data_IF_142278294530
#
_entry.id   IF_142278294530
#
_cell.length_a   1.000
_cell.length_b   1.000
_cell.length_c   1.000
_cell.angle_alpha   90.00
_cell.angle_beta   90.00
_cell.angle_gamma   90.00
#
_symmetry.space_group_name_H-M   'P 1'
#
loop_
_entity.id
_entity.type
_entity.pdbx_description
1 polymer ?
#
# COMPACT_ATOMS: atom_id res chain seq x y z
N UNK A 1 43.54 17.37 18.16
CA UNK A 1 42.45 17.27 18.96
C UNK A 1 41.51 17.25 17.44
N UNK A 2 40.97 15.85 17.21
CA UNK A 2 40.14 16.00 16.32
C UNK A 2 38.21 16.12 16.95
N UNK A 3 37.54 17.09 16.73
CA UNK A 3 36.08 17.32 16.91
C UNK A 3 35.23 16.31 15.92
N UNK A 4 34.85 14.98 16.65
CA UNK A 4 33.64 14.78 16.01
C UNK A 4 32.56 15.09 15.92
N UNK A 5 32.20 15.70 14.63
CA UNK A 5 30.29 16.29 14.47
C UNK A 5 29.87 14.84 14.04
N UNK A 6 29.00 14.79 15.47
CA UNK A 6 28.00 13.76 15.75
C UNK A 6 26.47 14.19 14.72
N UNK A 7 26.69 14.17 13.39
CA UNK A 7 25.31 14.32 13.09
C UNK A 7 23.85 13.45 13.68
N UNK A 8 23.80 14.13 14.61
CA UNK A 8 22.31 13.79 14.87
C UNK A 8 20.95 13.59 14.04
N UNK A 9 20.58 12.41 12.83
CA UNK A 9 19.68 12.27 12.51
C UNK A 9 18.42 12.03 13.09
N UNK A 10 17.75 12.99 13.12
CA UNK A 10 16.63 12.79 14.02
C UNK A 10 15.97 12.04 12.51
N UNK A 11 14.68 11.29 13.24
CA UNK A 11 14.08 10.40 12.11
C UNK A 11 12.91 11.43 12.26
N UNK A 12 12.91 12.93 11.39
CA UNK A 12 11.57 13.38 11.00
C UNK A 12 10.37 12.25 11.27
N UNK A 13 9.74 12.33 12.37
CA UNK A 13 8.47 11.77 12.76
C UNK A 13 7.31 12.70 11.65
N UNK A 14 7.19 12.05 10.78
CA UNK A 14 6.09 12.30 9.56
C UNK A 14 5.02 12.19 10.83
N UNK A 15 4.62 13.20 11.19
CA UNK A 15 3.11 13.49 12.34
C UNK A 15 2.33 13.22 10.88
N UNK A 16 1.72 11.69 11.62
CA UNK A 16 0.41 11.91 10.74
C UNK A 16 -0.26 12.84 11.42
N UNK A 17 -1.24 13.33 10.97
CA UNK A 17 -2.14 14.46 11.15
C UNK A 17 -2.99 12.80 11.88
N UNK A 18 -3.44 12.73 12.76
CA UNK A 18 -4.21 12.39 13.51
C UNK A 18 -6.20 12.91 13.62
N UNK A 19 -6.98 12.30 13.77
CA UNK A 19 -8.80 13.34 13.69
C UNK A 19 -9.21 14.06 12.75
N UNK A 20 -9.34 13.57 11.77
CA UNK A 20 -9.54 14.24 10.20
C UNK A 20 -11.39 13.87 10.40
N UNK A 21 -11.66 13.11 11.23
CA UNK A 21 -13.34 12.41 11.15
C UNK A 21 -13.36 12.68 12.63
N UNK A 22 -14.80 13.02 13.14
CA UNK A 22 -15.17 13.17 14.51
C UNK A 22 -15.24 11.67 14.72
N UNK A 23 -14.35 10.42 14.23
CA UNK A 23 -14.07 9.21 15.10
C UNK A 23 -12.94 9.37 16.55
N UNK A 24 -13.35 8.04 17.31
CA UNK A 24 -12.65 8.08 18.86
C UNK A 24 -11.43 7.41 18.47
N UNK A 25 -9.97 7.80 19.54
CA UNK A 25 -9.55 6.54 18.88
C UNK A 25 -9.82 5.44 19.25
N UNK A 26 -10.51 4.88 19.63
CA UNK A 26 -10.77 3.30 19.82
C UNK A 26 -11.63 3.00 18.66
N UNK A 27 -11.69 3.73 17.26
CA UNK A 27 -12.33 3.74 15.70
C UNK A 27 -10.55 3.89 15.23
N UNK A 28 -9.91 4.58 15.34
CA UNK A 28 -8.50 4.81 14.69
C UNK A 28 -7.69 3.23 14.78
N UNK A 29 -7.77 3.21 16.24
CA UNK A 29 -6.93 1.64 16.46
C UNK A 29 -7.45 0.54 15.91
N UNK A 30 -8.68 0.44 15.26
CA UNK A 30 -9.48 -0.64 14.66
C UNK A 30 -8.67 -1.03 13.54
N UNK A 31 -7.15 -0.70 13.37
CA UNK A 31 -6.13 -1.00 12.06
C UNK A 31 -6.76 -2.31 11.62
N UNK A 32 -6.30 -2.51 10.48
CA UNK A 32 -6.70 -3.88 9.54
C UNK A 32 -5.20 -4.21 9.72
N UNK A 33 -5.22 -5.37 9.87
CA UNK A 33 -3.99 -6.34 10.60
C UNK A 33 -3.25 -6.64 8.63
N UNK A 34 -2.23 -6.19 8.17
CA UNK A 34 -1.34 -6.61 7.14
C UNK A 34 -0.66 -7.40 7.60
N UNK A 35 -0.65 -8.65 6.81
CA UNK A 35 0.99 -8.98 6.74
C UNK A 35 1.92 -9.31 5.39
N UNK A 36 3.00 -8.40 6.24
CA UNK A 36 4.19 -8.12 4.99
C UNK A 36 4.51 -9.38 3.90
N UNK A 37 4.71 -8.80 2.78
CA UNK A 37 5.54 -9.88 1.62
C UNK A 37 7.03 -9.43 1.41
N UNK A 38 6.60 -7.54 1.05
CA UNK A 38 8.02 -7.39 0.50
C UNK A 38 8.19 -5.82 0.50
N UNK A 39 9.35 -5.54 1.01
CA UNK A 39 9.62 -4.33 0.89
C UNK A 39 10.57 -4.20 -0.24
N UNK A 40 10.65 -3.45 -1.26
CA UNK A 40 11.50 -3.59 -2.11
C UNK A 40 12.73 -3.30 -1.95
N UNK A 41 13.65 -3.96 -2.82
CA UNK A 41 14.98 -3.46 -2.88
C UNK A 41 15.22 -2.47 -3.33
N UNK A 42 16.29 -1.84 -3.39
CA UNK A 42 16.50 -0.61 -3.78
C UNK A 42 17.18 -0.15 -5.37
N UNK A 43 17.96 -1.67 -5.73
CA UNK A 43 18.25 -2.23 -7.31
C UNK A 43 17.59 -3.67 -7.40
N UNK A 44 16.26 -3.89 -7.16
CA UNK A 44 15.51 -4.76 -7.87
C UNK A 44 15.63 -5.13 -9.28
N UNK A 45 15.95 -6.32 -9.70
CA UNK A 45 16.21 -7.07 -11.19
C UNK A 45 15.69 -8.28 -10.98
N UNK A 46 15.71 -9.17 -9.55
CA UNK A 46 14.48 -10.57 -9.73
C UNK A 46 13.09 -10.58 -9.51
N UNK A 47 12.34 -11.43 -9.63
CA UNK A 47 10.51 -11.40 -9.72
C UNK A 47 10.53 -12.28 -8.42
N UNK A 48 9.20 -11.67 -8.08
CA UNK A 48 9.01 -12.40 -6.93
C UNK A 48 7.63 -13.07 -7.40
N UNK A 49 7.42 -14.27 -6.59
CA UNK A 49 6.37 -15.15 -7.02
C UNK A 49 5.70 -15.29 -5.16
N UNK A 50 4.24 -14.30 -5.17
CA UNK A 50 3.59 -14.22 -3.79
C UNK A 50 2.65 -15.55 -3.74
N UNK A 51 2.66 -16.73 -3.37
CA UNK A 51 1.95 -18.32 -2.92
C UNK A 51 0.89 -17.79 -2.75
N UNK A 52 0.71 -17.08 -1.78
CA UNK A 52 -0.34 -16.73 -1.23
C UNK A 52 -1.18 -15.62 -1.13
N UNK A 53 -1.45 -15.05 -2.37
CA UNK A 53 -2.18 -13.89 -2.70
C UNK A 53 -3.03 -14.54 -4.23
N UNK A 54 -3.98 -13.35 -4.12
CA UNK A 54 -4.74 -14.52 -5.14
C UNK A 54 -5.33 -15.67 -5.41
N UNK A 55 -5.98 -16.63 -6.46
CA UNK A 55 -6.30 -17.68 -6.28
C UNK A 55 -5.09 -18.69 -6.66
N UNK A 56 -4.26 -18.37 -7.71
CA UNK A 56 -2.85 -18.80 -8.08
C UNK A 56 -1.71 -18.74 -7.27
N UNK A 57 -1.19 -17.81 -6.84
CA UNK A 57 -0.37 -16.83 -6.23
C UNK A 57 0.07 -15.93 -7.64
N UNK A 58 0.45 -14.84 -7.26
CA UNK A 58 0.72 -13.41 -7.75
C UNK A 58 2.08 -13.55 -8.08
N UNK A 59 2.88 -12.91 -9.29
CA UNK A 59 3.91 -12.40 -9.81
C UNK A 59 4.56 -11.39 -10.39
N UNK A 60 5.23 -10.44 -9.10
CA UNK A 60 5.47 -9.18 -9.23
C UNK A 60 7.11 -9.66 -10.21
N UNK A 61 7.00 -8.90 -11.67
CA UNK A 61 8.26 -8.73 -12.52
C UNK A 61 8.33 -7.13 -13.24
N UNK A 62 9.42 -6.49 -13.69
CA UNK A 62 9.49 -5.84 -14.49
C UNK A 62 8.68 -5.53 -15.32
N UNK A 63 7.64 -4.97 -16.20
CA UNK A 63 7.25 -4.88 -17.75
C UNK A 63 8.57 -4.88 -18.63
N UNK A 64 7.91 -5.72 -19.54
CA UNK A 64 8.83 -5.99 -20.96
C UNK A 64 9.24 -4.88 -21.92
N UNK A 65 8.89 -3.56 -21.83
CA UNK A 65 9.40 -2.77 -22.53
C UNK A 65 9.79 -1.40 -21.74
N UNK A 66 9.58 -1.73 -19.77
CA UNK A 66 10.12 -0.69 -19.19
C UNK A 66 10.44 -0.90 -18.35
N UNK A 67 12.36 -1.27 -18.11
CA UNK A 67 12.64 -1.76 -16.36
C UNK A 67 12.46 -0.99 -16.01
N UNK A 68 11.71 0.57 -15.91
CA UNK A 68 11.59 0.78 -14.31
C UNK A 68 10.55 1.14 -13.84
N UNK A 69 9.34 0.58 -14.72
CA UNK A 69 8.03 -0.31 -14.41
C UNK A 69 8.14 -1.72 -13.73
N UNK A 70 7.18 -1.74 -13.06
CA UNK A 70 6.19 -2.84 -12.58
C UNK A 70 5.32 -3.72 -13.17
N UNK A 71 4.93 -4.84 -13.22
CA UNK A 71 3.74 -5.15 -13.38
C UNK A 71 3.55 -6.65 -12.26
N UNK A 72 1.96 -6.72 -11.96
CA UNK A 72 1.48 -7.92 -11.15
C UNK A 72 0.92 -8.85 -12.59
N UNK A 73 1.26 -9.87 -12.35
CA UNK A 73 1.00 -11.39 -12.96
C UNK A 73 0.45 -12.61 -12.08
N UNK A 74 -0.84 -13.13 -13.08
CA UNK A 74 -1.47 -14.63 -12.11
C UNK A 74 -2.24 -15.26 -12.94
N UNK A 75 -3.02 -15.68 -12.60
CA UNK A 75 -4.47 -16.85 -13.30
C UNK A 75 -5.61 -16.92 -12.45
N UNK A 76 -6.52 -16.64 -13.05
CA UNK A 76 -8.22 -17.44 -12.51
C UNK A 76 -7.97 -18.56 -12.39
N UNK A 77 -9.09 -18.83 -11.41
CA UNK A 77 -9.44 -20.11 -10.86
C UNK A 77 -9.30 -21.12 -12.45
N UNK A 78 -10.19 -20.46 -13.92
CA UNK A 78 -10.13 -21.32 -15.18
C UNK A 78 -8.66 -21.79 -15.90
N UNK A 79 -7.82 -20.92 -14.82
CA UNK A 79 -6.59 -21.26 -15.62
C UNK A 79 -5.93 -20.31 -16.92
N UNK A 80 -6.51 -18.90 -16.81
CA UNK A 80 -6.75 -17.87 -17.63
C UNK A 80 -6.07 -16.35 -17.05
N UNK A 81 -5.27 -16.40 -18.13
CA UNK A 81 -3.68 -15.24 -17.43
C UNK A 81 -4.02 -14.26 -17.16
N UNK A 82 -3.96 -13.11 -16.62
CA UNK A 82 -4.24 -11.68 -16.24
C UNK A 82 -2.81 -11.17 -15.87
N UNK A 83 -2.50 -9.64 -16.19
CA UNK A 83 -1.77 -8.74 -15.88
C UNK A 83 -1.77 -7.31 -15.62
N UNK A 84 -1.44 -6.49 -14.71
CA UNK A 84 -1.88 -5.47 -13.90
C UNK A 84 -0.90 -4.73 -13.96
N UNK A 85 -0.40 -3.56 -14.35
CA UNK A 85 0.84 -2.55 -14.20
C UNK A 85 0.55 -1.83 -12.97
N UNK A 86 1.63 -1.84 -12.22
CA UNK A 86 1.64 -1.31 -11.20
C UNK A 86 2.60 -0.01 -11.22
N UNK A 87 3.28 0.51 -12.29
CA UNK A 87 4.22 1.45 -12.30
C UNK A 87 5.75 1.41 -11.43
N UNK A 88 6.14 2.64 -11.26
CA UNK A 88 7.61 2.29 -10.49
C UNK A 88 7.43 2.10 -9.24
N UNK A 89 8.13 1.41 -8.36
CA UNK A 89 7.56 0.65 -7.50
C UNK A 89 9.42 1.54 -6.17
N UNK A 90 10.12 2.26 -6.83
CA UNK A 90 11.20 2.00 -6.44
C UNK A 90 11.51 3.59 -6.63
N UNK A 91 11.76 4.52 -5.43
CA UNK A 91 12.03 5.73 -5.57
C UNK A 91 12.78 6.55 -4.52
N UNK A 92 13.17 8.09 -4.47
CA UNK A 92 13.99 8.30 -3.33
C UNK A 92 13.44 8.58 -1.67
N UNK A 93 11.99 8.45 -1.64
CA UNK A 93 11.13 8.50 -0.54
C UNK A 93 11.12 6.94 -0.06
N UNK A 94 11.80 5.96 -0.05
CA UNK A 94 11.39 4.73 0.11
C UNK A 94 10.66 4.04 -1.13
N UNK A 95 11.01 2.75 -1.00
CA UNK A 95 10.83 1.83 -1.51
C UNK A 95 9.30 1.09 -1.52
N UNK A 96 8.51 0.55 -2.42
CA UNK A 96 7.10 0.26 -1.96
C UNK A 96 7.20 -0.94 -1.14
N UNK A 97 6.20 -0.87 0.01
CA UNK A 97 5.81 -1.98 0.75
C UNK A 97 4.54 -2.66 -0.01
N UNK A 98 4.72 -4.30 0.47
CA UNK A 98 3.86 -4.87 -0.25
C UNK A 98 3.78 -6.01 0.94
N UNK A 99 2.00 -6.14 0.98
CA UNK A 99 1.18 -6.86 1.93
C UNK A 99 0.38 -7.59 1.34
N UNK A 100 -0.02 -8.45 2.15
CA UNK A 100 -1.34 -8.98 2.22
C UNK A 100 -2.38 -9.17 3.40
N UNK A 101 -3.96 -9.38 2.86
CA UNK A 101 -4.92 -9.32 3.72
C UNK A 101 -6.23 -9.77 2.98
N UNK A 102 -7.19 -10.42 4.03
CA UNK A 102 -8.47 -10.35 3.09
C UNK A 102 -9.00 -9.55 3.14
N UNK A 103 -9.23 -8.05 2.28
CA UNK A 103 -9.74 -7.26 2.26
C UNK A 103 -11.31 -7.43 2.56
N UNK A 104 -11.73 -7.93 1.50
CA UNK A 104 -13.34 -7.75 1.52
C UNK A 104 -14.08 -9.36 1.87
N UNK A 105 -13.40 -9.91 2.73
CA UNK A 105 -13.43 -11.02 3.28
C UNK A 105 -14.03 -12.03 2.44
N UNK A 106 -13.62 -12.14 1.39
CA UNK A 106 -14.21 -13.38 0.31
C UNK A 106 -13.46 -14.59 1.04
N UNK A 107 -12.25 -14.60 1.19
CA UNK A 107 -11.59 -15.97 1.90
C UNK A 107 -10.38 -15.78 0.69
N UNK A 108 -9.85 -14.65 -0.13
CA UNK A 108 -8.70 -14.94 -0.80
C UNK A 108 -8.04 -13.45 -0.16
N UNK A 109 -6.73 -14.17 -0.54
CA UNK A 109 -5.40 -12.75 0.09
C UNK A 109 -5.27 -12.00 -1.13
N UNK A 110 -5.92 -10.77 -0.43
CA UNK A 110 -5.72 -9.36 -1.40
C UNK A 110 -4.19 -8.70 -1.16
N UNK A 111 -4.05 -7.96 -2.24
CA UNK A 111 -2.55 -7.35 -2.55
C UNK A 111 -3.17 -6.15 -2.31
N UNK A 112 -1.59 -5.50 -1.37
CA UNK A 112 -1.84 -4.00 -0.77
C UNK A 112 -0.45 -3.56 -1.40
N UNK A 113 -0.21 -2.80 -1.85
CA UNK A 113 1.05 -1.87 -2.23
C UNK A 113 1.13 -0.24 -1.88
N UNK A 114 1.78 -0.29 -0.90
CA UNK A 114 1.86 1.49 -0.65
C UNK A 114 3.72 1.51 -0.71
N UNK A 115 3.79 3.18 -1.39
CA UNK A 115 4.88 3.56 -1.62
C UNK A 115 4.47 5.23 -1.58
N UNK A 116 5.60 5.66 -0.35
CA UNK A 116 5.48 6.94 -0.31
C UNK A 116 6.25 7.84 -1.40
N UNK A 117 6.30 9.23 -1.71
CA UNK A 117 6.37 9.82 -3.18
C UNK A 117 7.40 10.86 -2.47
N UNK A 118 8.57 11.19 -3.07
CA UNK A 118 9.33 11.65 -3.12
C UNK A 118 9.01 13.59 -3.32
N UNK A 119 8.71 14.16 -2.33
CA UNK A 119 8.24 15.75 -2.08
C UNK A 119 8.71 16.31 -1.44
N UNK A 120 9.37 17.69 -1.72
CA UNK A 120 9.65 18.78 -0.58
C UNK A 120 8.81 19.22 0.13
N UNK A 121 7.68 18.78 0.13
CA UNK A 121 6.28 19.42 0.93
C UNK A 121 6.47 19.44 2.22
N UNK A 122 5.40 20.31 2.97
CA UNK A 122 4.84 19.55 4.94
C UNK A 122 4.17 18.25 4.45
N UNK A 123 3.63 17.98 3.70
CA UNK A 123 2.53 16.94 3.94
C UNK A 123 3.08 16.05 2.50
N UNK A 124 3.96 15.13 2.21
CA UNK A 124 4.09 13.64 1.16
C UNK A 124 3.03 13.36 1.24
N UNK A 125 2.47 13.07 -0.08
CA UNK A 125 1.55 11.79 -0.14
C UNK A 125 2.29 10.48 -0.76
N UNK A 126 1.55 9.40 -0.64
CA UNK A 126 1.58 8.21 -1.03
C UNK A 126 0.56 7.65 -2.09
N UNK A 127 1.87 6.53 -2.61
CA UNK A 127 0.60 5.61 -3.34
C UNK A 127 0.24 4.67 -3.12
N UNK A 128 -0.72 4.10 -3.12
CA UNK A 128 -2.07 2.99 -2.79
C UNK A 128 -2.35 2.74 -3.80
N UNK A 129 -1.95 1.23 -3.70
CA UNK A 129 -2.84 0.15 -4.57
C UNK A 129 -3.44 -1.02 -3.80
N UNK A 130 -4.81 -0.82 -4.23
CA UNK A 130 -5.36 -2.22 -3.63
C UNK A 130 -6.07 -3.02 -4.54
N UNK A 131 -5.54 -4.60 -4.93
CA UNK A 131 -6.07 -5.34 -5.66
C UNK A 131 -6.80 -6.26 -4.64
N UNK A 132 -7.85 -6.37 -4.71
CA UNK A 132 -8.74 -7.38 -4.55
C UNK A 132 -9.24 -8.34 -5.53
N UNK A 133 -9.57 -9.61 -5.12
CA UNK A 133 -9.77 -10.75 -6.12
C UNK A 133 -11.51 -11.13 -6.28
N UNK A 134 -12.23 -11.05 -7.21
CA UNK A 134 -13.50 -11.39 -7.22
C UNK A 134 -13.36 -12.97 -7.41
N UNK A 135 -14.65 -13.92 -6.95
CA UNK A 135 -14.69 -14.94 -6.92
C UNK A 135 -13.76 -16.03 -7.66
N UNK A 136 -14.09 -15.67 -9.39
CA UNK A 136 -13.34 -16.37 -10.39
C UNK A 136 -11.56 -15.75 -10.22
N UNK A 137 -11.24 -15.03 -9.34
CA UNK A 137 -9.96 -14.88 -9.15
C UNK A 137 -9.60 -14.16 -10.07
N UNK A 138 -10.32 -12.89 -10.63
CA UNK A 138 -9.51 -12.05 -11.17
C UNK A 138 -9.20 -10.11 -10.71
N UNK A 139 -8.38 -9.65 -10.84
CA UNK A 139 -8.04 -8.40 -10.02
C UNK A 139 -9.52 -7.38 -10.18
N UNK A 140 -9.40 -6.78 -8.85
CA UNK A 140 -10.36 -5.55 -8.90
C UNK A 140 -9.51 -4.68 -8.17
N UNK A 141 -8.86 -3.76 -9.26
CA UNK A 141 -7.99 -2.77 -8.31
C UNK A 141 -8.73 -1.31 -8.24
N UNK A 142 -8.11 -0.93 -7.51
CA UNK A 142 -8.29 0.48 -6.72
C UNK A 142 -6.82 1.12 -6.69
N UNK A 143 -6.38 2.50 -7.23
CA UNK A 143 -5.52 3.28 -7.26
C UNK A 143 -5.31 4.35 -6.84
N UNK A 144 -4.98 5.29 -5.86
CA UNK A 144 -4.91 6.25 -5.84
C UNK A 144 -3.95 7.31 -4.95
N UNK A 145 -3.13 8.30 -4.90
CA UNK A 145 -2.65 9.27 -4.45
C UNK A 145 -2.87 10.01 -3.18
N UNK A 146 -2.50 10.02 -2.04
CA UNK A 146 -3.32 10.37 -0.93
C UNK A 146 -2.28 10.20 0.59
N UNK A 147 -2.67 10.85 1.51
CA UNK A 147 -1.85 11.15 2.49
C UNK A 147 -1.99 9.56 3.50
N UNK A 148 -1.15 8.54 3.02
CA UNK A 148 -1.32 7.43 3.59
C UNK A 148 -0.30 6.97 4.46
N UNK A 149 -0.59 6.34 5.77
CA UNK A 149 0.65 6.07 6.75
C UNK A 149 1.12 4.89 6.89
N UNK A 150 2.17 4.31 6.34
CA UNK A 150 2.84 3.26 6.40
C UNK A 150 3.29 2.60 8.36
N UNK A 151 3.10 2.09 8.54
CA UNK A 151 3.50 1.59 10.05
C UNK A 151 3.50 0.10 9.95
N UNK A 152 4.88 -0.46 11.06
CA UNK A 152 4.89 -1.94 11.61
C UNK A 152 3.75 -2.79 11.49
N UNK A 153 2.64 -2.06 11.24
CA UNK A 153 1.44 -2.99 11.42
C UNK A 153 0.53 -3.16 9.71
N UNK A 154 1.20 -2.27 9.19
CA UNK A 154 0.55 -2.26 7.81
C UNK A 154 0.48 -0.67 7.43
N UNK A 155 -0.56 -0.28 6.77
CA UNK A 155 -1.40 0.71 6.75
C UNK A 155 -2.21 1.03 7.49
N UNK A 156 -2.07 2.24 8.10
CA UNK A 156 -2.73 3.03 9.13
C UNK A 156 -4.25 3.28 8.73
N UNK A 157 -4.28 4.01 7.31
CA UNK A 157 -5.34 4.03 6.62
C UNK A 157 -6.36 3.11 6.75
N UNK A 158 -6.16 1.80 6.88
CA UNK A 158 -6.97 0.97 6.63
C UNK A 158 -7.45 0.07 7.92
N UNK A 159 -8.44 0.25 8.01
CA UNK A 159 -9.29 -0.07 8.94
C UNK A 159 -10.36 -1.26 8.67
N UNK A 160 -10.73 -2.02 10.22
CA UNK A 160 -11.92 -2.71 9.96
C UNK A 160 -12.91 -2.12 11.49
N UNK A 161 -13.64 -0.94 10.82
CA UNK A 161 -14.52 -0.10 11.99
C UNK A 161 -15.25 -0.77 12.22
N UNK A 162 -16.27 -1.84 11.61
CA UNK A 162 -17.60 -2.66 11.79
C UNK A 162 -16.83 -3.99 12.34
N UNK A 163 -15.55 -4.38 12.87
CA UNK A 163 -15.58 -5.68 13.25
C UNK A 163 -16.10 -6.56 12.93
N UNK A 164 -16.11 -6.79 11.54
CA UNK A 164 -16.68 -7.74 10.76
C UNK A 164 -15.76 -8.06 9.63
N UNK A 165 -14.63 -7.64 9.08
CA UNK A 165 -13.31 -8.05 8.86
C UNK A 165 -13.12 -7.55 7.41
N UNK A 166 -14.74 -7.09 6.91
CA UNK A 166 -14.59 -5.80 5.87
C UNK A 166 -13.41 -4.81 5.92
N UNK A 167 -12.62 -4.36 5.48
CA UNK A 167 -11.51 -3.16 5.24
C UNK A 167 -12.22 -2.30 4.78
N UNK A 168 -12.39 -0.86 5.80
CA UNK A 168 -12.62 0.37 5.09
C UNK A 168 -11.10 1.25 4.72
N UNK A 169 -11.22 2.04 3.82
CA UNK A 169 -10.10 2.96 3.45
C UNK A 169 -10.53 4.43 4.00
N UNK A 170 -9.69 4.92 5.23
CA UNK A 170 -9.59 6.05 5.38
C UNK A 170 -9.19 6.83 4.23
N UNK A 171 -9.83 7.69 3.21
CA UNK A 171 -8.85 8.19 2.03
C UNK A 171 -8.49 9.95 2.73
N UNK A 172 -7.49 9.72 2.29
CA UNK A 172 -7.18 11.80 2.54
C UNK A 172 -6.94 11.99 1.43
N UNK A 173 -7.07 13.34 0.99
CA UNK A 173 -6.63 14.24 0.19
C UNK A 173 -7.11 15.76 -0.06
N UNK A 174 -5.68 16.38 -0.66
CA UNK A 174 -5.73 18.09 -0.93
C UNK A 174 -6.32 18.66 -2.15
N UNK A 175 -7.70 18.64 -2.44
CA UNK A 175 -8.20 18.92 -3.86
C UNK A 175 -8.38 20.64 -3.19
N UNK A 176 -8.40 21.69 -4.40
CA UNK A 176 -9.10 22.99 -4.39
C UNK A 176 -8.94 23.98 -3.48
N UNK A 177 -7.51 23.57 -2.77
CA UNK A 177 -7.17 24.44 -1.39
C UNK A 177 -8.09 23.78 0.01
N UNK A 178 -8.80 22.75 -0.32
CA UNK A 178 -9.53 22.25 0.93
C UNK A 178 -8.87 20.89 1.03
N UNK A 179 -8.57 20.08 2.25
CA UNK A 179 -8.27 18.92 2.65
C UNK A 179 -9.90 18.09 2.78
N UNK A 180 -10.03 17.26 1.93
CA UNK A 180 -10.94 16.06 1.45
C UNK A 180 -10.63 15.11 2.45
N UNK A 181 -11.80 14.53 2.97
CA UNK A 181 -11.62 13.49 3.53
C UNK A 181 -13.05 12.15 3.62
N UNK A 182 -12.57 11.24 2.79
CA UNK A 182 -13.86 10.26 2.48
C UNK A 182 -13.34 8.52 3.17
N UNK A 183 -14.60 7.91 3.43
CA UNK A 183 -14.34 6.88 4.26
C UNK A 183 -14.76 5.58 2.77
N UNK A 184 -13.67 4.94 2.15
CA UNK A 184 -14.32 3.83 1.13
C UNK A 184 -15.12 2.59 1.74
N UNK A 185 -15.80 1.88 0.92
CA UNK A 185 -16.39 0.51 2.04
C UNK A 185 -16.35 -0.40 0.94
#
# INVERSE_FOLDING_TARGET
>A
MCAFLLSLVLPAQATSFTEYLPMSDSEYARKRALKPLLTMPYDAEQNWHFRKVGVAGVTLEKMPNDDSEWQLNGKDRAGKSWSVPVGVLQNMAGNAQLYRADLDRNGIQDLVIWRGISGNGLAPNAFLILMTFNQQGRPCVFQSDGFYTASETGIDDLLDLQRNGHTQLLDMQFDSGYWITSLYR
#
